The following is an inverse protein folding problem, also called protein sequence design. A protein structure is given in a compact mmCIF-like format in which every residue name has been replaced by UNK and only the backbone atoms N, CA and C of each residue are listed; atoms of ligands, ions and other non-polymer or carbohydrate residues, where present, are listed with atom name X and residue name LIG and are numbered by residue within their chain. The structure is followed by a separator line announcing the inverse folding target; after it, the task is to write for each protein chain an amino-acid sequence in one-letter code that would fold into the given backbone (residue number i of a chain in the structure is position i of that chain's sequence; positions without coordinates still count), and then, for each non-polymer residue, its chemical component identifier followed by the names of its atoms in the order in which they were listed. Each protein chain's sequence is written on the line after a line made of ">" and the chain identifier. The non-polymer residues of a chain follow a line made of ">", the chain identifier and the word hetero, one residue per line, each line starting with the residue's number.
data_IF_423045119021
#
_entry.id   IF_423045119021
#
_cell.length_a   1.000
_cell.length_b   1.000
_cell.length_c   1.000
_cell.angle_alpha   90.00
_cell.angle_beta   90.00
_cell.angle_gamma   90.00
#
_symmetry.space_group_name_H-M   'P 1'
#
loop_
_entity.id
_entity.type
_entity.pdbx_description
1 polymer ?
#
# COMPACT_ATOMS: atom_id res chain seq x y z
N UNK A 1 -7.24 -51.73 29.40
CA UNK A 1 -6.58 -51.95 30.94
C UNK A 1 -4.99 -52.01 30.66
N UNK A 2 -4.08 -51.95 32.39
CA UNK A 2 -4.40 -51.26 33.01
C UNK A 2 -3.36 -50.10 33.54
N UNK A 3 -3.49 -49.11 34.43
CA UNK A 3 -2.65 -48.95 35.51
C UNK A 3 -1.50 -48.04 35.13
N UNK A 4 -1.41 -46.66 35.67
CA UNK A 4 -1.86 -46.19 37.22
C UNK A 4 -0.20 -45.76 37.32
N UNK A 5 0.80 -45.10 38.01
CA UNK A 5 1.18 -45.09 39.02
C UNK A 5 1.47 -43.32 40.04
N UNK A 6 0.97 -43.41 40.87
CA UNK A 6 0.74 -42.49 42.00
C UNK A 6 1.73 -42.05 42.51
N UNK A 7 2.33 -40.72 43.65
CA UNK A 7 2.84 -40.47 44.32
C UNK A 7 4.30 -40.06 44.01
N UNK A 8 4.51 -38.50 44.53
CA UNK A 8 4.92 -38.10 46.30
C UNK A 8 5.25 -37.02 46.42
N UNK A 9 4.53 -36.28 47.06
CA UNK A 9 4.34 -35.37 47.69
C UNK A 9 6.37 -34.82 48.58
N UNK A 10 6.42 -33.83 48.98
CA UNK A 10 6.63 -33.60 49.97
C UNK A 10 7.79 -32.00 50.32
N UNK A 11 6.61 -31.06 51.24
CA UNK A 11 7.11 -29.78 51.58
C UNK A 11 8.40 -29.50 52.37
N UNK A 12 8.72 -28.43 52.67
CA UNK A 12 9.77 -28.10 53.85
C UNK A 12 9.62 -26.76 53.71
N UNK A 13 9.13 -26.13 55.08
CA UNK A 13 8.59 -24.55 55.45
C UNK A 13 10.06 -24.65 56.15
N UNK A 14 10.04 -23.07 56.25
CA UNK A 14 10.45 -21.64 57.10
C UNK A 14 11.77 -21.24 57.51
N UNK A 15 12.57 -20.33 57.58
CA UNK A 15 12.23 -19.25 58.64
C UNK A 15 12.62 -18.35 58.18
N UNK A 16 12.21 -16.97 58.49
CA UNK A 16 12.21 -16.42 59.35
C UNK A 16 13.77 -15.26 60.03
N UNK A 17 14.35 -13.84 59.63
CA UNK A 17 14.63 -13.91 60.66
C UNK A 17 14.82 -11.98 60.58
N UNK A 18 14.46 -10.98 61.30
CA UNK A 18 14.28 -9.83 61.31
C UNK A 18 15.57 -9.20 62.00
N UNK A 19 15.79 -8.26 60.92
CA UNK A 19 17.15 -7.23 61.89
C UNK A 19 16.61 -5.53 61.70
N UNK A 20 16.72 -5.02 62.52
CA UNK A 20 15.89 -3.41 63.16
C UNK A 20 17.17 -3.08 62.54
N UNK A 21 17.19 -2.14 62.11
CA UNK A 21 17.61 -0.12 62.74
C UNK A 21 18.98 -0.14 62.85
N UNK A 22 20.14 0.88 61.96
CA UNK A 22 20.39 2.52 62.78
C UNK A 22 20.71 3.56 61.82
N UNK A 23 20.22 4.26 62.17
CA UNK A 23 20.40 5.69 62.41
C UNK A 23 21.97 6.28 62.01
N UNK A 24 22.49 6.92 60.93
CA UNK A 24 23.58 7.52 61.01
C UNK A 24 23.90 8.90 59.64
N UNK A 25 23.93 9.92 59.95
CA UNK A 25 23.72 10.82 59.32
C UNK A 25 25.46 11.07 58.79
N UNK A 26 24.96 11.82 56.98
CA UNK A 26 26.13 12.93 57.22
C UNK A 26 26.96 12.25 55.47
N UNK A 27 26.83 13.31 54.51
CA UNK A 27 27.74 14.24 53.68
C UNK A 27 28.25 13.41 51.99
N UNK A 28 27.61 14.05 50.79
CA UNK A 28 27.73 14.58 49.80
C UNK A 28 28.52 13.83 48.91
N UNK A 29 27.87 13.35 47.86
CA UNK A 29 28.75 13.41 46.48
C UNK A 29 27.69 13.23 45.46
N UNK A 30 27.27 14.21 44.20
CA UNK A 30 26.62 13.89 43.45
C UNK A 30 26.99 12.78 42.42
N UNK A 31 25.72 11.77 42.13
CA UNK A 31 25.37 10.89 41.02
C UNK A 31 24.23 11.25 40.55
N UNK A 32 24.90 11.59 38.83
CA UNK A 32 23.10 11.85 38.24
C UNK A 32 22.43 10.34 37.78
N UNK A 33 21.43 10.34 38.55
CA UNK A 33 20.83 9.50 37.60
C UNK A 33 20.35 9.59 36.64
N UNK A 34 20.36 8.95 35.43
CA UNK A 34 20.19 9.66 34.04
C UNK A 34 18.95 9.06 34.34
N UNK A 35 17.47 9.48 34.86
CA UNK A 35 16.32 8.97 34.37
C UNK A 35 16.05 8.70 33.11
N UNK A 36 15.99 7.83 32.49
CA UNK A 36 15.82 7.54 31.31
C UNK A 36 14.08 7.38 31.22
N UNK A 37 13.63 8.52 30.96
CA UNK A 37 12.35 8.41 31.19
C UNK A 37 11.93 7.72 29.56
N UNK A 38 11.19 6.84 30.07
CA UNK A 38 10.56 5.58 28.45
C UNK A 38 9.62 6.41 28.75
N UNK A 39 9.10 7.64 27.87
CA UNK A 39 8.06 8.07 27.41
C UNK A 39 7.07 6.88 26.86
N UNK A 40 6.33 5.88 27.78
CA UNK A 40 5.05 5.18 26.94
C UNK A 40 4.72 5.05 26.17
N UNK A 41 4.87 5.46 24.74
CA UNK A 41 4.38 6.20 23.66
C UNK A 41 2.50 5.28 23.92
N UNK A 42 2.08 6.34 24.19
CA UNK A 42 0.51 6.03 24.30
C UNK A 42 0.04 5.08 23.00
N UNK A 43 -0.58 4.18 23.47
CA UNK A 43 -1.15 2.97 22.69
C UNK A 43 -2.27 3.78 21.82
N UNK A 44 -2.71 3.69 20.88
CA UNK A 44 -3.83 4.15 19.97
C UNK A 44 -5.09 3.16 19.59
N UNK A 45 -5.92 3.19 18.81
CA UNK A 45 -6.69 2.48 18.26
C UNK A 45 -6.71 2.98 16.76
N UNK A 46 -6.72 2.35 15.54
CA UNK A 46 -6.64 2.35 14.42
C UNK A 46 -7.42 1.71 13.72
N UNK A 47 -8.50 1.93 13.04
CA UNK A 47 -9.25 1.28 11.90
C UNK A 47 -9.30 1.30 10.56
N UNK A 48 -8.94 0.01 9.52
CA UNK A 48 -8.93 0.14 8.63
C UNK A 48 -9.96 -0.40 7.85
N UNK A 49 -10.91 0.83 6.67
CA UNK A 49 -11.81 0.32 5.92
C UNK A 49 -11.52 -0.21 4.78
N UNK A 50 -11.84 -1.11 3.88
CA UNK A 50 -11.32 -1.65 2.93
C UNK A 50 -12.28 -0.88 1.89
N UNK A 51 -11.41 -0.93 0.51
CA UNK A 51 -12.03 -0.80 -0.59
C UNK A 51 -13.18 -2.33 -1.03
N UNK A 52 -13.45 -2.50 -2.32
CA UNK A 52 -13.91 -3.59 -2.84
C UNK A 52 -12.72 -4.44 -3.39
N UNK A 53 -12.86 -5.56 -3.16
CA UNK A 53 -11.91 -6.43 -3.72
C UNK A 53 -11.36 -7.08 -2.50
N UNK A 54 -11.68 -7.10 -1.20
CA UNK A 54 -10.83 -7.48 0.54
C UNK A 54 -9.55 -7.67 0.08
N UNK A 55 -9.48 -8.22 1.30
CA UNK A 55 -7.37 -8.36 1.81
C UNK A 55 -6.98 -9.49 0.60
N UNK A 56 -7.74 -10.26 -0.27
CA UNK A 56 -7.07 -11.15 -0.80
C UNK A 56 -6.88 -10.76 -1.88
N UNK A 57 -6.82 -9.72 -2.59
CA UNK A 57 -6.29 -8.91 -3.89
C UNK A 57 -4.67 -8.92 -4.05
N UNK A 58 -4.24 -8.88 -3.16
CA UNK A 58 -2.68 -9.37 -3.28
C UNK A 58 -2.15 -8.03 -3.70
N UNK A 59 -2.47 -6.89 -3.40
CA UNK A 59 -2.18 -5.61 -4.00
C UNK A 59 -2.53 -4.93 -2.79
N UNK A 60 -3.63 -4.20 -3.73
CA UNK A 60 -4.11 -2.32 -2.62
C UNK A 60 -4.74 -2.99 -1.00
N UNK A 61 -5.91 -3.63 -1.09
CA UNK A 61 -6.16 -3.78 0.33
C UNK A 61 -5.49 -4.21 1.05
N UNK A 62 -4.91 -5.21 0.60
CA UNK A 62 -3.78 -6.52 1.40
C UNK A 62 -2.28 -5.18 1.82
N UNK A 63 -1.75 -4.23 0.64
CA UNK A 63 -0.92 -3.46 1.92
C UNK A 63 -1.78 -2.37 2.92
N UNK A 64 -2.40 -1.85 2.98
CA UNK A 64 -3.54 -1.35 3.80
C UNK A 64 -3.62 -1.99 5.10
N UNK A 65 -4.08 -3.28 5.26
CA UNK A 65 -4.24 -4.17 6.24
C UNK A 65 -2.42 -4.23 6.93
N UNK A 66 -1.68 -4.37 5.81
CA UNK A 66 -0.39 -4.51 6.32
C UNK A 66 0.39 -3.24 6.83
N UNK A 67 -0.62 -2.07 6.54
CA UNK A 67 0.39 -1.58 7.35
C UNK A 67 -0.16 -0.86 8.68
N UNK A 68 -1.45 -1.70 8.68
CA UNK A 68 -2.16 -2.03 10.18
C UNK A 68 -1.51 -2.85 11.05
N UNK A 69 -0.89 -3.83 10.21
CA UNK A 69 -0.63 -5.12 11.39
C UNK A 69 1.17 -4.65 11.62
N UNK A 70 1.68 -3.86 10.73
CA UNK A 70 3.18 -3.23 10.91
C UNK A 70 3.33 -2.10 12.16
N UNK A 71 2.08 -1.22 12.04
CA UNK A 71 1.75 -0.38 13.27
C UNK A 71 1.11 -1.43 14.95
N UNK A 72 0.00 -2.22 14.29
CA UNK A 72 0.26 -2.89 15.71
C UNK A 72 1.67 -3.62 16.28
N UNK A 73 2.21 -4.08 15.45
CA UNK A 73 3.47 -4.79 15.60
C UNK A 73 4.77 -3.54 15.98
N UNK A 74 5.06 -2.50 15.35
CA UNK A 74 5.89 -1.79 15.67
C UNK A 74 5.76 -0.23 16.39
N UNK A 75 4.01 -0.20 16.94
CA UNK A 75 3.87 0.77 17.65
C UNK A 75 2.89 0.76 18.78
N UNK A 76 2.51 -0.61 18.72
CA UNK A 76 1.62 -1.27 20.21
C UNK A 76 0.07 -0.77 19.79
N UNK A 77 -0.18 -0.39 18.63
CA UNK A 77 -1.71 0.07 18.17
C UNK A 77 -2.55 -0.99 18.30
N UNK A 78 -3.97 -0.78 18.68
CA UNK A 78 -5.04 -1.82 18.37
C UNK A 78 -5.40 -1.62 17.22
N UNK A 79 -5.18 -2.85 16.27
CA UNK A 79 -6.04 -2.87 15.16
C UNK A 79 -7.31 -3.23 14.54
N UNK A 80 -7.87 -2.97 14.13
CA UNK A 80 -9.14 -3.48 13.10
C UNK A 80 -9.23 -3.04 11.87
N UNK A 81 -9.98 -4.02 10.89
CA UNK A 81 -10.08 -4.33 9.82
C UNK A 81 -11.82 -4.52 9.39
N UNK A 82 -12.40 -3.35 8.76
CA UNK A 82 -13.67 -3.38 8.37
C UNK A 82 -13.59 -3.26 6.90
N UNK A 83 -14.48 -4.95 6.43
CA UNK A 83 -13.94 -5.10 4.98
C UNK A 83 -15.16 -4.27 4.55
N UNK A 84 -15.12 -4.15 3.35
CA UNK A 84 -16.28 -3.51 2.06
C UNK A 84 -16.36 -5.03 1.18
N UNK A 85 -17.43 -5.22 1.00
CA UNK A 85 -17.74 -5.99 0.35
C UNK A 85 -18.63 -5.21 -1.04
N UNK A 86 -19.34 -3.99 -1.06
CA UNK A 86 -19.65 -3.21 -1.89
C UNK A 86 -19.68 -1.41 -1.57
N UNK A 87 -19.69 -1.02 -2.66
CA UNK A 87 -19.48 0.70 -2.08
C UNK A 87 -20.61 1.00 -1.20
N UNK A 88 -21.89 0.01 -0.91
CA UNK A 88 -22.64 0.36 -0.24
C UNK A 88 -22.14 0.29 1.40
N UNK A 89 -21.20 -0.36 1.78
CA UNK A 89 -20.53 -0.86 3.21
C UNK A 89 -19.96 0.18 3.51
N UNK A 90 -19.22 1.11 2.45
CA UNK A 90 -18.17 2.20 3.15
C UNK A 90 -18.98 3.45 3.88
N UNK A 91 -20.23 3.87 3.68
CA UNK A 91 -20.53 4.61 5.18
C UNK A 91 -20.91 3.86 6.39
N UNK A 92 -21.40 2.58 6.59
CA UNK A 92 -21.92 1.47 7.29
C UNK A 92 -20.71 1.51 8.52
N UNK A 93 -19.33 1.23 7.69
CA UNK A 93 -18.48 0.53 8.26
C UNK A 93 -17.33 2.22 9.08
N UNK A 94 -16.96 2.82 7.91
CA UNK A 94 -16.67 4.21 8.59
C UNK A 94 -17.30 4.63 9.62
N UNK A 95 -18.67 4.67 9.87
CA UNK A 95 -19.55 5.39 10.60
C UNK A 95 -19.12 4.44 12.15
N UNK A 96 -19.36 2.60 11.80
CA UNK A 96 -19.18 1.75 12.53
C UNK A 96 -17.12 2.11 13.90
N UNK A 97 -16.23 2.34 12.64
CA UNK A 97 -15.07 2.83 13.17
C UNK A 97 -15.05 4.16 13.86
N UNK A 98 -15.74 4.95 13.34
CA UNK A 98 -15.85 6.27 14.36
C UNK A 98 -16.69 6.19 15.74
N UNK A 99 -17.71 5.22 15.79
CA UNK A 99 -18.32 5.26 16.90
C UNK A 99 -17.33 4.48 17.82
N UNK A 100 -16.67 3.38 17.47
CA UNK A 100 -15.69 2.23 18.28
C UNK A 100 -14.65 3.18 18.68
N UNK A 101 -14.91 4.66 18.46
CA UNK A 101 -13.57 5.85 18.83
C UNK A 101 -12.50 5.40 18.53
N UNK A 102 -11.92 4.92 17.36
CA UNK A 102 -11.07 4.70 16.79
C UNK A 102 -10.22 6.17 16.65
N UNK A 103 -8.99 6.17 17.09
CA UNK A 103 -8.18 7.50 17.05
C UNK A 103 -7.60 7.80 15.95
N UNK A 104 -7.61 6.82 14.76
CA UNK A 104 -7.69 7.11 13.38
C UNK A 104 -8.55 6.24 12.64
N UNK A 105 -9.27 6.47 11.32
CA UNK A 105 -9.89 5.94 10.59
C UNK A 105 -9.14 5.89 9.51
N UNK A 106 -8.71 4.91 8.82
CA UNK A 106 -8.03 4.65 7.08
C UNK A 106 -9.05 4.47 6.11
N UNK A 107 -9.37 5.06 5.58
CA UNK A 107 -10.35 4.78 4.29
C UNK A 107 -9.35 4.54 2.81
N UNK A 108 -9.25 3.15 2.62
CA UNK A 108 -8.46 2.75 1.56
C UNK A 108 -9.52 2.70 0.10
N UNK A 109 -8.76 3.85 -0.85
CA UNK A 109 -9.18 4.20 -1.40
C UNK A 109 -10.05 5.17 -2.61
N UNK A 110 -9.90 5.30 -3.83
CA UNK A 110 -10.66 6.79 -3.91
C UNK A 110 -11.95 6.67 -4.48
N UNK A 111 -12.85 5.59 -4.32
CA UNK A 111 -14.14 5.50 -4.51
C UNK A 111 -14.91 5.76 -3.22
N UNK A 112 -13.55 6.18 -1.98
CA UNK A 112 -14.27 6.33 -0.58
C UNK A 112 -14.70 7.66 -0.10
N UNK A 113 -14.11 8.42 -1.71
CA UNK A 113 -13.95 9.97 -1.10
C UNK A 113 -15.10 10.86 -0.38
N UNK A 114 -16.50 10.11 -1.04
CA UNK A 114 -17.78 11.13 -0.83
C UNK A 114 -18.76 10.69 0.39
N UNK A 115 -17.91 9.07 0.98
CA UNK A 115 -18.48 8.26 1.88
C UNK A 115 -17.97 8.60 3.18
N UNK A 116 -16.18 9.03 3.27
CA UNK A 116 -15.57 9.52 4.03
C UNK A 116 -15.55 10.98 4.60
N UNK A 117 -15.86 11.80 3.07
CA UNK A 117 -16.26 12.84 3.67
C UNK A 117 -17.91 13.58 4.09
N UNK A 118 -18.67 12.71 3.88
CA UNK A 118 -19.95 12.20 4.76
C UNK A 118 -19.45 11.84 6.42
N UNK A 119 -19.15 10.79 6.68
CA UNK A 119 -18.68 10.18 7.86
C UNK A 119 -18.02 11.46 8.85
N UNK A 120 -16.45 11.93 7.87
CA UNK A 120 -15.84 13.07 8.77
C UNK A 120 -16.40 14.51 9.25
N UNK A 121 -17.38 14.81 8.78
CA UNK A 121 -18.60 15.71 8.81
C UNK A 121 -19.45 15.44 10.09
N UNK A 122 -19.95 14.25 10.14
CA UNK A 122 -20.33 13.76 11.24
C UNK A 122 -19.79 13.71 12.20
N UNK A 123 -18.66 13.39 12.39
CA UNK A 123 -17.87 13.03 13.50
C UNK A 123 -16.85 13.88 13.61
N UNK A 124 -16.92 14.72 14.04
CA UNK A 124 -15.27 16.12 13.83
C UNK A 124 -14.45 16.07 14.93
N UNK A 125 -14.66 15.25 15.93
CA UNK A 125 -13.84 14.80 16.81
C UNK A 125 -13.03 13.82 16.57
N UNK A 126 -13.17 12.57 15.60
CA UNK A 126 -12.18 11.77 15.09
C UNK A 126 -11.56 11.82 13.77
N UNK A 127 -10.23 11.36 14.00
CA UNK A 127 -9.41 11.63 12.43
C UNK A 127 -9.40 10.65 11.62
N UNK A 128 -9.33 11.33 10.23
CA UNK A 128 -9.35 10.10 9.02
C UNK A 128 -8.18 10.22 7.85
N UNK A 129 -8.23 9.30 7.81
CA UNK A 129 -7.32 9.34 6.38
C UNK A 129 -7.31 8.91 5.63
N UNK A 130 -7.18 9.03 4.00
CA UNK A 130 -7.90 8.63 2.79
C UNK A 130 -6.52 8.78 1.71
N UNK A 131 -6.69 7.18 1.34
CA UNK A 131 -5.79 7.15 0.10
C UNK A 131 -6.18 7.18 -0.95
N UNK A 132 -5.72 7.68 -1.78
CA UNK A 132 -6.07 7.91 -3.44
C UNK A 132 -6.49 9.33 -3.59
N UNK A 133 -7.25 9.66 -2.19
CA UNK A 133 -8.13 11.32 -3.03
C UNK A 133 -7.43 12.21 -1.86
N UNK A 134 -7.62 13.44 -2.46
CA UNK A 134 -7.49 14.61 -1.68
C UNK A 134 -7.96 14.97 -1.10
N UNK A 135 -7.57 15.25 0.63
CA UNK A 135 -8.45 15.87 1.31
C UNK A 135 -9.12 17.87 0.81
N UNK A 136 -7.79 18.20 0.47
CA UNK A 136 -8.80 19.40 -0.45
C UNK A 136 -9.82 19.55 -1.25
N UNK A 137 -9.98 18.44 -1.69
CA UNK A 137 -10.99 18.08 -2.80
C UNK A 137 -12.17 17.50 -2.32
N UNK A 138 -12.19 16.66 -1.42
CA UNK A 138 -13.12 16.30 -0.82
C UNK A 138 -14.64 17.29 -0.35
N UNK A 139 -15.95 16.81 -0.77
CA UNK A 139 -16.54 17.69 -0.16
C UNK A 139 -17.03 18.34 1.12
N UNK A 140 -17.04 19.47 1.19
CA UNK A 140 -17.04 20.13 2.53
C UNK A 140 -15.48 20.55 2.73
N UNK A 141 -14.89 19.90 2.84
CA UNK A 141 -13.12 20.12 3.07
C UNK A 141 -13.01 19.69 4.43
N UNK A 142 -13.49 18.82 4.94
CA UNK A 142 -13.23 18.27 5.99
C UNK A 142 -12.38 18.78 7.01
N UNK A 143 -11.69 18.95 8.04
CA UNK A 143 -10.51 19.17 8.42
C UNK A 143 -9.84 18.47 9.24
N UNK A 144 -10.85 17.20 9.65
CA UNK A 144 -9.93 15.95 10.19
C UNK A 144 -9.90 14.78 9.03
N UNK A 145 -9.43 15.32 8.40
CA UNK A 145 -9.12 14.32 6.81
C UNK A 145 -7.61 14.34 6.32
N UNK A 146 -6.94 13.75 6.87
CA UNK A 146 -5.66 13.93 5.52
C UNK A 146 -5.42 12.73 4.26
N UNK A 147 -5.23 13.34 3.02
CA UNK A 147 -5.01 12.54 1.86
C UNK A 147 -3.84 11.92 1.79
N UNK A 148 -3.56 10.94 1.45
CA UNK A 148 -2.41 9.91 0.99
C UNK A 148 -2.49 9.65 0.00
N UNK A 149 -1.45 10.73 -1.07
CA UNK A 149 -1.68 10.47 -2.70
C UNK A 149 -0.59 10.07 -2.79
N UNK A 150 -0.31 9.71 -4.00
CA UNK A 150 0.61 8.51 -4.57
C UNK A 150 0.94 9.47 -5.91
N UNK A 151 1.92 9.72 -6.27
CA UNK A 151 2.76 9.71 -8.01
C UNK A 151 2.36 8.34 -8.66
N UNK A 152 1.21 7.78 -9.10
CA UNK A 152 1.66 6.79 -9.59
C UNK A 152 2.03 6.17 -11.18
N UNK A 153 1.60 7.71 -11.79
CA UNK A 153 2.45 7.61 -13.17
C UNK A 153 3.80 8.10 -13.36
N UNK A 154 4.88 7.84 -12.00
CA UNK A 154 5.89 7.87 -11.93
C UNK A 154 6.45 6.10 -11.74
N UNK A 155 5.68 5.59 -10.75
CA UNK A 155 6.01 4.09 -11.18
C UNK A 155 5.65 3.38 -12.48
N UNK A 156 4.57 3.89 -12.82
CA UNK A 156 3.73 3.40 -14.42
C UNK A 156 4.90 4.17 -15.33
N UNK A 157 5.92 4.81 -15.20
CA UNK A 157 7.03 5.21 -16.57
C UNK A 157 7.83 4.42 -16.22
N UNK A 158 8.74 4.12 -14.84
CA UNK A 158 9.63 3.06 -14.73
C UNK A 158 9.22 1.96 -15.39
N UNK A 159 7.98 0.84 -15.02
CA UNK A 159 7.54 -0.07 -15.39
C UNK A 159 7.38 0.14 -16.98
N UNK A 160 6.94 1.09 -17.42
CA UNK A 160 6.44 0.85 -19.38
C UNK A 160 8.04 1.33 -19.65
N UNK A 161 9.00 2.16 -19.24
CA UNK A 161 9.95 1.81 -19.89
C UNK A 161 11.14 0.87 -20.08
N UNK A 162 11.00 0.04 -18.60
CA UNK A 162 11.29 -1.19 -19.19
C UNK A 162 11.10 -2.19 -19.88
N UNK A 163 9.59 -2.26 -20.04
CA UNK A 163 8.53 -3.08 -20.75
C UNK A 163 9.05 -2.39 -22.18
N UNK A 164 9.23 -1.30 -22.87
CA UNK A 164 9.81 -0.93 -23.84
C UNK A 164 11.17 -0.98 -24.33
N UNK A 165 12.05 -1.22 -23.24
CA UNK A 165 13.52 -1.78 -24.13
C UNK A 165 13.25 -3.12 -24.08
N UNK A 166 12.43 -4.09 -23.11
CA UNK A 166 12.31 -5.61 -23.35
C UNK A 166 11.86 -5.64 -24.84
N UNK A 167 10.91 -4.60 -24.84
CA UNK A 167 9.87 -5.07 -26.30
C UNK A 167 10.50 -4.83 -27.48
N UNK A 168 11.70 -3.72 -27.53
CA UNK A 168 12.67 -3.51 -28.39
C UNK A 168 13.81 -4.58 -28.64
N UNK A 169 13.94 -5.53 -27.90
CA UNK A 169 14.77 -6.27 -27.88
C UNK A 169 14.44 -7.53 -28.14
N UNK A 170 13.23 -8.01 -27.86
CA UNK A 170 12.64 -9.16 -28.27
C UNK A 170 11.82 -9.05 -29.84
N UNK A 171 12.05 -7.57 -30.78
CA UNK A 171 11.32 -7.93 -31.76
C UNK A 171 9.78 -7.49 -31.47
N UNK A 172 9.16 -7.12 -30.30
CA UNK A 172 7.79 -6.68 -29.85
C UNK A 172 7.23 -5.21 -30.18
N UNK A 173 6.53 -5.18 -30.94
CA UNK A 173 5.86 -4.19 -31.22
C UNK A 173 4.68 -3.70 -30.64
N UNK A 174 4.04 -4.29 -29.45
CA UNK A 174 3.40 -4.00 -28.67
C UNK A 174 2.91 -4.42 -27.44
N UNK A 175 2.69 -3.36 -26.46
CA UNK A 175 2.72 -3.47 -25.34
C UNK A 175 1.28 -3.23 -24.52
N UNK A 176 0.49 -3.64 -23.79
CA UNK A 176 -0.47 -3.99 -23.05
C UNK A 176 -0.82 -2.83 -21.64
N UNK A 177 -2.01 -2.70 -21.38
CA UNK A 177 -2.78 -2.04 -19.71
C UNK A 177 -4.10 -2.59 -19.80
N UNK A 178 -4.54 -3.52 -18.81
CA UNK A 178 -5.68 -3.63 -17.94
C UNK A 178 -5.92 -2.79 -17.06
N UNK A 179 -6.89 -2.14 -16.86
CA UNK A 179 -7.19 -0.95 -16.15
C UNK A 179 -8.63 -2.06 -15.24
N UNK A 180 -8.69 -1.33 -14.04
CA UNK A 180 -9.99 -1.90 -13.50
C UNK A 180 -10.82 -0.89 -13.77
N UNK A 181 -11.76 0.19 -12.72
CA UNK A 181 -12.39 1.30 -13.09
C UNK A 181 -11.47 2.24 -13.67
N UNK A 182 -12.12 3.64 -14.58
CA UNK A 182 -11.40 4.37 -14.71
C UNK A 182 -11.44 5.54 -14.02
N UNK A 183 -10.77 5.68 -13.23
CA UNK A 183 -10.68 6.60 -12.03
C UNK A 183 -9.24 7.23 -12.30
N UNK A 184 -8.93 8.44 -11.45
CA UNK A 184 -7.24 8.94 -11.12
C UNK A 184 -6.22 8.02 -11.01
N UNK A 185 -5.97 7.55 -10.49
CA UNK A 185 -4.78 6.78 -9.71
C UNK A 185 -4.40 5.55 -10.45
N UNK A 186 -5.73 5.19 -11.63
CA UNK A 186 -5.62 3.94 -12.34
C UNK A 186 -5.19 4.75 -14.09
N UNK A 187 -5.85 5.85 -14.03
CA UNK A 187 -5.86 6.53 -15.50
C UNK A 187 -4.05 6.88 -14.83
N UNK A 188 -3.56 8.11 -13.72
CA UNK A 188 -2.35 8.07 -13.55
C UNK A 188 -0.91 6.57 -13.78
N UNK A 189 -1.27 5.90 -13.04
CA UNK A 189 0.00 4.36 -13.94
C UNK A 189 -0.27 3.83 -15.28
N UNK A 190 -1.41 3.90 -16.21
CA UNK A 190 -1.29 3.65 -17.05
C UNK A 190 -0.79 4.65 -17.94
N UNK A 191 -1.08 6.02 -18.03
CA UNK A 191 -0.52 6.89 -18.81
C UNK A 191 1.18 7.00 -18.70
N UNK A 192 1.65 7.18 -16.92
CA UNK A 192 2.63 6.79 -16.93
C UNK A 192 3.47 5.63 -18.04
N UNK A 193 2.98 4.19 -17.62
CA UNK A 193 3.43 3.48 -18.89
C UNK A 193 3.47 3.43 -19.88
N UNK A 194 2.81 4.37 -20.63
CA UNK A 194 2.49 4.04 -22.24
C UNK A 194 3.34 5.18 -22.46
N UNK A 195 3.72 6.69 -21.29
CA UNK A 195 5.32 7.66 -21.93
C UNK A 195 6.29 6.70 -21.51
N UNK A 196 6.71 6.11 -20.69
CA UNK A 196 7.53 5.53 -20.38
C UNK A 196 8.19 4.22 -21.75
N UNK A 197 6.91 3.20 -21.98
CA UNK A 197 6.99 2.06 -23.04
C UNK A 197 7.71 3.42 -24.45
N UNK A 198 7.01 4.20 -24.38
CA UNK A 198 7.39 5.73 -26.12
C UNK A 198 8.30 5.97 -25.85
N UNK A 199 8.81 6.41 -25.13
CA UNK A 199 10.69 6.91 -24.89
C UNK A 199 11.50 5.84 -24.68
N UNK A 200 11.00 4.96 -23.97
CA UNK A 200 12.32 3.70 -24.47
C UNK A 200 12.54 3.33 -25.48
N UNK A 201 10.99 3.09 -26.57
CA UNK A 201 10.82 2.32 -28.08
C UNK A 201 10.12 3.40 -28.76
N UNK A 202 10.36 4.58 -29.55
CA UNK A 202 9.41 5.21 -29.54
C UNK A 202 8.37 4.76 -30.91
N UNK A 203 8.70 3.17 -31.39
CA UNK A 203 8.18 2.49 -32.29
C UNK A 203 6.60 1.81 -31.41
N UNK A 204 6.70 1.95 -30.79
CA UNK A 204 5.94 0.82 -29.70
C UNK A 204 4.19 1.04 -29.68
N UNK A 205 3.45 0.28 -30.11
CA UNK A 205 2.33 0.79 -29.85
C UNK A 205 2.12 0.00 -28.62
N UNK A 206 0.61 1.55 -27.97
CA UNK A 206 -0.17 0.59 -26.61
C UNK A 206 -1.79 0.21 -26.93
N UNK A 207 -1.65 -0.64 -26.28
CA UNK A 207 -2.97 -0.59 -25.82
C UNK A 207 -3.90 -0.68 -24.69
N UNK A 208 -5.20 -0.17 -24.25
CA UNK A 208 -5.53 -0.25 -22.98
C UNK A 208 -6.85 -0.63 -22.77
N UNK A 209 -7.47 -1.23 -22.27
CA UNK A 209 -8.61 -1.51 -21.75
C UNK A 209 -9.55 -1.55 -19.71
N UNK A 210 -10.54 -1.04 -19.86
CA UNK A 210 -11.15 -0.97 -18.97
C UNK A 210 -11.82 -2.19 -18.57
N UNK A 211 -11.75 -2.86 -17.32
CA UNK A 211 -12.59 -4.03 -16.81
C UNK A 211 -13.80 -3.11 -16.14
N UNK A 212 -14.16 -2.09 -15.67
CA UNK A 212 -15.12 -1.39 -14.73
C UNK A 212 -15.31 -2.32 -13.57
N UNK A 213 -14.17 -3.18 -12.93
CA UNK A 213 -14.34 -4.29 -12.10
C UNK A 213 -12.94 -4.04 -11.45
N UNK A 214 -12.93 -4.03 -9.90
CA UNK A 214 -11.67 -4.64 -9.32
C UNK A 214 -11.57 -5.79 -8.53
N UNK A 215 -12.81 -7.03 -9.12
CA UNK A 215 -12.87 -8.15 -8.08
C UNK A 215 -13.11 -9.62 -9.14
N UNK A 216 -13.48 -8.85 -10.32
CA UNK A 216 -13.95 -10.76 -11.02
C UNK A 216 -12.49 -10.67 -12.11
N UNK A 217 -12.00 -11.21 -12.16
CA UNK A 217 -10.45 -12.13 -13.12
C UNK A 217 -11.08 -12.55 -13.69
N UNK A 218 -12.01 -13.39 -14.65
CA UNK A 218 -12.37 -13.31 -15.66
C UNK A 218 -12.93 -12.37 -17.12
N UNK A 219 -13.10 -11.07 -16.53
CA UNK A 219 -13.23 -10.05 -16.92
C UNK A 219 -11.76 -9.51 -17.82
N UNK A 220 -11.05 -9.29 -16.54
CA UNK A 220 -9.75 -8.95 -16.73
C UNK A 220 -8.75 -9.82 -17.79
N UNK A 221 -9.16 -10.95 -17.81
CA UNK A 221 -8.07 -11.94 -18.80
C UNK A 221 -8.98 -11.87 -19.51
N UNK A 222 -10.33 -11.82 -20.05
CA UNK A 222 -11.14 -11.10 -21.09
C UNK A 222 -9.87 -10.22 -21.99
N UNK A 223 -10.41 -9.01 -21.72
CA UNK A 223 -9.19 -7.76 -22.17
C UNK A 223 -8.01 -8.10 -22.66
N UNK A 224 -7.23 -8.87 -21.35
CA UNK A 224 -5.81 -9.11 -21.45
C UNK A 224 -5.42 -9.96 -22.70
N UNK A 225 -6.50 -11.32 -23.35
CA UNK A 225 -6.21 -12.43 -23.74
C UNK A 225 -6.89 -11.45 -24.89
N UNK A 226 -7.52 -10.57 -25.27
CA UNK A 226 -7.80 -9.55 -26.53
C UNK A 226 -6.76 -8.76 -26.84
N UNK A 227 -6.12 -7.83 -26.28
CA UNK A 227 -4.92 -7.42 -26.28
C UNK A 227 -3.46 -8.09 -26.87
N UNK A 228 -3.63 -9.52 -25.98
CA UNK A 228 -2.38 -10.24 -26.78
C UNK A 228 -2.39 -10.81 -27.95
N UNK A 229 -3.90 -11.02 -28.26
CA UNK A 229 -4.24 -11.78 -29.68
C UNK A 229 -3.84 -10.57 -30.72
N UNK A 230 -4.12 -9.70 -30.08
CA UNK A 230 -3.53 -7.88 -31.24
C UNK A 230 -2.11 -7.79 -31.54
N UNK A 231 -1.12 -8.76 -30.56
CA UNK A 231 -0.06 -8.44 -30.86
C UNK A 231 0.84 -8.03 -29.39
N UNK A 232 0.41 -8.08 -28.21
CA UNK A 232 0.50 -7.76 -27.16
C UNK A 232 2.05 -8.35 -26.44
N UNK A 233 2.88 -7.93 -26.02
CA UNK A 233 4.25 -9.01 -25.35
C UNK A 233 4.16 -8.98 -24.10
N UNK A 234 4.01 -7.52 -23.60
CA UNK A 234 3.86 -7.13 -22.47
C UNK A 234 2.26 -6.84 -21.78
N UNK A 235 1.91 -7.24 -20.79
CA UNK A 235 0.08 -6.71 -20.09
C UNK A 235 0.63 -6.17 -18.77
N UNK A 236 0.65 -4.91 -18.38
CA UNK A 236 0.10 -3.88 -17.26
C UNK A 236 -1.01 -4.42 -17.12
N UNK A 237 -1.50 -5.12 -15.42
CA UNK A 237 -2.21 -4.85 -15.11
C UNK A 237 -2.76 -3.69 -13.50
N UNK A 238 -3.84 -3.20 -13.87
CA UNK A 238 -4.15 -2.28 -12.93
C UNK A 238 -5.24 -2.17 -12.58
N UNK A 239 -6.04 -3.42 -11.60
CA UNK A 239 -7.24 -3.65 -11.67
C UNK A 239 -7.14 -4.63 -10.49
N UNK A 240 -6.26 -4.38 -9.22
CA UNK A 240 -6.63 -5.30 -8.18
C UNK A 240 -6.33 -6.74 -8.31
N UNK A 241 -7.66 -7.41 -7.38
CA UNK A 241 -7.75 -8.56 -7.79
C UNK A 241 -8.00 -9.34 -8.93
N UNK A 242 -9.10 -8.45 -10.01
CA UNK A 242 -9.29 -8.69 -11.58
C UNK A 242 -8.09 -8.64 -11.58
N UNK A 243 -7.00 -7.84 -11.73
CA UNK A 243 -5.74 -7.93 -12.72
C UNK A 243 -4.95 -9.34 -12.55
N UNK A 244 -5.35 -9.72 -11.90
CA UNK A 244 -5.28 -11.52 -11.60
C UNK A 244 -5.06 -12.25 -12.35
N UNK A 245 -6.86 -12.08 -13.20
CA UNK A 245 -6.80 -12.84 -14.42
C UNK A 245 -5.93 -12.48 -15.52
N UNK A 246 -5.47 -11.21 -15.52
CA UNK A 246 -4.54 -10.79 -16.58
C UNK A 246 -3.67 -10.84 -16.90
N UNK A 247 -2.55 -11.16 -15.55
CA UNK A 247 -1.61 -12.21 -15.30
C UNK A 247 -1.25 -13.34 -15.78
N UNK A 248 -2.56 -14.42 -15.03
CA UNK A 248 -2.76 -15.75 -15.76
C UNK A 248 -2.95 -15.66 -17.10
N UNK A 249 -3.47 -14.57 -17.68
CA UNK A 249 -3.40 -14.90 -19.97
C UNK A 249 -2.00 -14.92 -19.80
N UNK A 250 -1.52 -14.00 -19.51
CA UNK A 250 0.07 -13.70 -19.73
C UNK A 250 0.79 -14.63 -19.62
N UNK A 251 0.69 -15.44 -18.27
CA UNK A 251 1.54 -16.68 -18.42
C UNK A 251 0.92 -17.99 -19.23
N UNK A 252 -0.36 -17.74 -19.49
CA UNK A 252 -1.50 -18.93 -20.28
C UNK A 252 -0.23 -18.53 -21.54
N UNK A 253 -0.15 -17.25 -21.97
CA UNK A 253 -0.15 -17.39 -23.80
C UNK A 253 1.63 -16.78 -23.77
N UNK A 254 2.46 -17.09 -22.69
CA UNK A 254 3.73 -16.63 -22.70
C UNK A 254 4.39 -15.62 -22.81
N UNK A 255 3.51 -14.25 -23.00
CA UNK A 255 3.72 -13.18 -22.60
C UNK A 255 4.70 -12.71 -21.15
N UNK A 256 5.07 -11.55 -20.89
CA UNK A 256 5.61 -10.84 -19.66
C UNK A 256 4.35 -10.26 -19.16
N UNK A 257 4.11 -10.38 -18.22
CA UNK A 257 3.18 -9.63 -16.64
C UNK A 257 4.02 -8.56 -16.28
N UNK A 258 2.96 -8.00 -16.37
CA UNK A 258 3.69 -6.50 -14.88
C UNK A 258 2.78 -6.56 -14.39
N UNK A 259 3.27 -6.68 -12.47
CA UNK A 259 2.56 -6.57 -11.50
C UNK A 259 1.85 -4.91 -11.10
N UNK A 260 0.88 -4.82 -10.25
CA UNK A 260 0.71 -3.20 -9.58
C UNK A 260 1.21 -3.46 -7.84
N UNK A 261 0.87 -2.17 -7.19
CA UNK A 261 1.02 -1.75 -6.09
C UNK A 261 1.91 -2.51 -4.64
N UNK A 262 2.08 -3.90 -5.03
CA UNK A 262 2.71 -4.80 -4.63
C UNK A 262 3.94 -5.78 -5.41
N UNK A 263 5.19 -5.90 -4.78
CA UNK A 263 6.24 -6.63 -5.69
C UNK A 263 5.07 -8.14 -6.10
N UNK A 264 4.77 -8.66 -6.94
CA UNK A 264 4.15 -9.88 -7.60
C UNK A 264 4.82 -10.60 -8.15
N UNK A 265 6.37 -10.54 -8.34
CA UNK A 265 7.39 -11.02 -8.84
C UNK A 265 7.01 -13.11 -8.65
N UNK A 266 6.37 -13.07 -7.27
CA UNK A 266 6.14 -14.43 -6.96
C UNK A 266 5.30 -15.24 -7.42
N UNK A 267 4.25 -14.40 -8.72
CA UNK A 267 3.32 -15.46 -9.10
C UNK A 267 4.47 -16.26 -10.31
N UNK A 268 5.11 -15.89 -10.64
CA UNK A 268 6.25 -17.02 -11.57
C UNK A 268 7.12 -16.16 -12.48
N UNK A 269 8.15 -16.62 -13.18
CA UNK A 269 8.51 -16.03 -13.95
C UNK A 269 8.17 -15.05 -15.56
N UNK A 270 7.19 -15.45 -15.28
CA UNK A 270 6.02 -14.46 -16.80
C UNK A 270 6.11 -12.90 -16.30
N UNK A 271 6.45 -12.95 -14.57
CA UNK A 271 6.24 -11.25 -14.07
C UNK A 271 7.65 -10.79 -14.27
N UNK A 272 8.10 -9.45 -15.38
CA UNK A 272 8.56 -8.95 -15.89
C UNK A 272 9.26 -7.33 -14.35
N UNK A 273 8.25 -7.43 -13.79
CA UNK A 273 8.19 -6.31 -13.00
C UNK A 273 6.91 -6.05 -11.89
N UNK A 274 7.39 -5.00 -11.34
CA UNK A 274 6.07 -4.44 -10.78
C UNK A 274 5.90 -2.69 -10.30
N UNK A 275 4.40 -2.14 -10.64
CA UNK A 275 4.78 -0.92 -10.67
C UNK A 275 4.62 -1.16 -8.75
N UNK A 276 5.06 -0.57 -8.14
CA UNK A 276 4.89 -0.42 -6.94
C UNK A 276 4.19 1.13 -6.06
N UNK A 277 3.44 0.69 -4.95
CA UNK A 277 3.29 1.51 -4.39
C UNK A 277 2.82 1.27 -3.10
N UNK A 278 3.67 2.09 -2.09
CA UNK A 278 3.91 1.70 -0.87
C UNK A 278 2.93 1.64 0.36
N UNK A 279 1.58 1.58 -0.27
CA UNK A 279 0.26 2.06 0.73
C UNK A 279 0.70 1.49 1.98
N UNK A 280 1.35 -0.10 2.84
CA UNK A 280 1.47 0.08 4.07
C UNK A 280 2.08 0.89 5.16
N UNK A 281 3.67 1.48 3.90
CA UNK A 281 4.20 2.43 4.44
C UNK A 281 3.51 4.15 5.00
N UNK A 282 2.46 4.42 3.90
CA UNK A 282 1.76 5.63 3.95
C UNK A 282 0.67 5.08 5.12
N UNK A 283 0.15 3.90 5.40
CA UNK A 283 -0.63 3.47 6.65
C UNK A 283 -0.06 3.78 8.20
N UNK A 284 1.37 3.27 8.00
CA UNK A 284 1.65 2.99 9.37
C UNK A 284 2.52 4.31 9.12
N UNK A 285 2.95 5.04 8.33
CA UNK A 285 3.05 6.50 8.77
C UNK A 285 2.21 7.31 9.27
N UNK A 286 1.09 6.84 8.39
CA UNK A 286 -0.28 7.69 9.47
C UNK A 286 -0.76 7.79 10.70
N UNK A 287 -0.76 6.53 10.85
CA UNK A 287 -0.66 5.93 12.33
C UNK A 287 0.00 6.50 12.86
N UNK A 288 1.35 6.74 12.84
CA UNK A 288 2.55 6.90 13.38
C UNK A 288 2.27 8.47 14.07
N UNK A 289 1.90 9.09 12.52
CA UNK A 289 1.60 10.68 13.04
C UNK A 289 0.53 10.99 14.01
N UNK A 290 -0.66 10.37 13.89
CA UNK A 290 -1.80 10.09 14.75
C UNK A 290 -1.49 10.12 16.62
N UNK A 291 -0.45 8.83 16.40
CA UNK A 291 -0.08 8.92 17.91
C UNK A 291 0.91 9.61 18.53
N UNK A 292 1.77 9.88 17.76
CA UNK A 292 2.97 11.29 18.49
C UNK A 292 2.06 12.85 18.16
N UNK A 293 0.73 12.92 18.16
CA UNK A 293 0.10 13.71 17.77
C UNK A 293 0.38 14.85 16.78
N UNK A 294 0.42 14.44 15.46
CA UNK A 294 1.39 15.04 14.97
C UNK A 294 0.29 14.85 13.12
N UNK A 295 -0.60 14.76 13.32
CA UNK A 295 -1.58 14.29 12.86
C UNK A 295 -2.31 15.82 11.48
N UNK A 296 -2.18 15.73 10.60
CA UNK A 296 -2.49 17.24 10.06
C UNK A 296 -3.73 17.10 9.17
N UNK A 297 -5.38 17.14 9.77
CA UNK A 297 -6.54 16.89 8.35
C UNK A 297 -6.15 18.62 8.06
N UNK A 298 -7.45 17.97 6.79
CA UNK A 298 -7.45 19.08 5.67
C UNK A 298 -6.06 19.20 4.99
N UNK A 299 -4.86 18.35 4.93
CA UNK A 299 -3.77 18.60 4.18
C UNK A 299 -3.53 16.72 3.37
N UNK A 300 -2.66 16.98 2.27
CA UNK A 300 -2.22 16.01 1.54
C UNK A 300 -0.71 15.73 1.89
N UNK A 301 -0.37 14.08 1.89
CA UNK A 301 1.21 13.80 1.91
C UNK A 301 1.05 12.82 0.59
N UNK A 302 2.02 13.27 0.04
CA UNK A 302 2.42 12.98 -1.21
C UNK A 302 3.29 12.04 -1.52
N UNK A 303 3.03 10.47 -1.80
CA UNK A 303 4.12 9.69 -2.24
C UNK A 303 5.30 9.32 -3.49
N UNK A 304 5.77 9.63 -3.76
CA UNK A 304 6.88 9.85 -4.97
C UNK A 304 8.16 8.82 -5.12
N UNK A 305 8.83 8.50 -6.10
CA UNK A 305 9.89 8.08 -6.38
C UNK A 305 10.87 9.11 -5.60
N UNK A 306 10.94 9.74 -5.48
CA UNK A 306 11.97 10.92 -4.61
C UNK A 306 12.13 10.44 -3.37
N UNK A 307 10.73 10.16 -2.42
CA UNK A 307 10.65 9.46 -1.02
C UNK A 307 10.38 7.98 -1.08
N UNK A 308 10.64 7.36 -1.85
CA UNK A 308 10.60 6.05 -1.98
C UNK A 308 9.32 5.74 -1.81
N UNK A 309 8.07 6.23 -1.71
CA UNK A 309 7.24 5.73 -1.78
C UNK A 309 6.29 5.22 -3.12
N UNK A 310 6.96 5.69 -4.17
CA UNK A 310 6.32 4.74 -5.26
C UNK A 310 7.48 4.37 -5.96
N UNK A 311 7.77 3.00 -6.73
CA UNK A 311 8.79 2.98 -7.64
C UNK A 311 8.35 1.92 -8.39
N UNK A 312 9.64 0.96 -8.65
CA UNK A 312 9.62 -0.75 -9.23
C UNK A 312 10.06 -1.71 -8.37
N UNK A 313 9.52 -2.48 -8.78
CA UNK A 313 9.90 -3.92 -7.73
C UNK A 313 11.06 -4.69 -8.41
N UNK A 314 11.13 -6.25 -7.99
CA UNK A 314 12.49 -6.68 -8.40
C UNK A 314 12.07 -7.25 -9.63
N UNK A 315 13.30 -6.98 -10.62
CA UNK A 315 13.37 -6.64 -12.05
C UNK A 315 13.60 -8.29 -12.47
N UNK A 316 12.91 -9.02 -13.67
CA UNK A 316 12.50 -10.94 -13.26
C UNK A 316 14.60 -11.15 -14.15
N UNK A 317 14.82 -11.77 -14.43
CA UNK A 317 15.82 -12.45 -15.57
C UNK A 317 15.81 -12.05 -17.04
N UNK A 318 14.84 -12.30 -17.18
CA UNK A 318 14.63 -11.25 -18.49
C UNK A 318 14.96 -9.71 -18.91
N UNK A 319 14.51 -9.08 -17.76
CA UNK A 319 14.79 -7.57 -17.37
C UNK A 319 15.78 -6.78 -16.87
N UNK A 320 16.71 -7.65 -16.13
CA UNK A 320 17.93 -8.05 -15.21
C UNK A 320 19.10 -7.13 -16.16
N UNK A 321 19.18 -7.10 -18.08
CA UNK A 321 20.41 -6.47 -18.12
C UNK A 321 20.26 -4.95 -18.41
N UNK A 322 18.81 -4.41 -17.83
CA UNK A 322 18.31 -3.13 -17.92
C UNK A 322 18.06 -2.78 -16.42
N UNK A 323 18.71 -3.13 -15.54
CA UNK A 323 18.33 -2.81 -14.28
C UNK A 323 19.42 -1.25 -14.08
N UNK A 324 20.75 -0.80 -14.69
CA UNK A 324 21.11 -0.28 -14.00
C UNK A 324 20.61 1.55 -14.95
N UNK A 325 20.05 0.78 -16.73
CA UNK A 325 19.62 2.22 -17.40
C UNK A 325 17.90 2.02 -16.33
N UNK A 326 16.87 1.57 -15.74
CA UNK A 326 15.86 1.69 -14.70
C UNK A 326 16.68 2.76 -14.00
N UNK A 327 17.51 1.92 -13.34
CA UNK A 327 18.01 2.71 -12.09
C UNK A 327 18.07 4.15 -12.00
N UNK A 328 18.68 4.56 -13.58
CA UNK A 328 19.19 6.35 -13.81
C UNK A 328 18.28 6.79 -13.89
N UNK A 329 16.89 6.10 -15.06
CA UNK A 329 15.89 6.71 -15.37
C UNK A 329 14.71 7.03 -13.51
N UNK A 330 14.87 6.28 -12.26
CA UNK A 330 14.47 6.45 -11.47
C UNK A 330 15.11 7.68 -10.74
N UNK A 331 16.40 7.35 -10.53
CA UNK A 331 17.12 8.84 -10.77
C UNK A 331 16.90 10.15 -10.86
N UNK A 332 16.32 10.01 -12.69
CA UNK A 332 16.34 11.19 -13.41
C UNK A 332 15.11 11.52 -12.97
N UNK A 333 13.90 11.00 -12.48
CA UNK A 333 12.77 11.11 -11.41
C UNK A 333 12.82 11.94 -10.40
N UNK A 334 13.60 11.07 -9.80
CA UNK A 334 13.80 11.53 -7.94
C UNK A 334 14.38 12.84 -8.04
N UNK A 335 15.21 13.21 -9.44
CA UNK A 335 16.11 14.52 -9.17
C UNK A 335 15.08 15.81 -10.23
N UNK A 336 14.07 15.28 -10.78
CA UNK A 336 12.99 15.89 -11.83
C UNK A 336 13.62 16.49 -13.10
N UNK A 337 14.68 15.54 -13.53
CA UNK A 337 15.19 15.31 -14.59
C UNK A 337 14.27 15.12 -15.50
N UNK A 338 13.53 14.24 -15.23
CA UNK A 338 12.03 13.76 -16.10
C UNK A 338 11.17 13.83 -15.06
N UNK A 339 10.04 15.27 -15.13
CA UNK A 339 8.94 15.46 -15.01
C UNK A 339 7.77 15.93 -15.44
N UNK A 340 8.30 15.71 -17.12
CA UNK A 340 6.92 15.95 -17.70
C UNK A 340 5.69 14.24 -17.93
N UNK A 341 5.48 13.74 -17.05
CA UNK A 341 4.53 12.34 -17.27
C UNK A 341 3.87 12.61 -16.79
N UNK A 342 2.82 11.80 -18.20
CA UNK A 342 1.52 12.60 -17.70
C UNK A 342 0.34 11.55 -16.54
N UNK A 343 -0.46 12.06 -16.41
CA UNK A 343 -1.49 11.65 -15.52
C UNK A 343 -2.71 10.91 -15.88
N UNK A 344 -3.19 11.45 -17.32
CA UNK A 344 -4.11 10.64 -18.01
C UNK A 344 -4.19 10.21 -19.17
N UNK A 345 -4.62 9.29 -19.06
CA UNK A 345 -4.93 8.42 -20.37
C UNK A 345 -5.68 9.25 -21.48
N UNK A 346 -4.72 10.01 -22.62
CA UNK A 346 -5.42 9.99 -23.98
C UNK A 346 -6.14 9.22 -24.49
#
# INVERSE_FOLDING_TARGET
>A
MPKSFRFLLLALLAALALGVAACGDDDDSGGGGSDTSTTSQKSIKAGVVTDIGGLNDRSFNFLANKGLEDAESQLGTEGRVFISKSNGDYIPNLTTAAQQQEDLTVSVGFLMGDATATVAKKFPDNNFAIIDFSAAALKGKPQNVEGLLFKEQEAGYLVGYLAGLWAKDNNATTVSSVGGQKIPPVDHYIAGFQKGAKDANPSIKTLNGYSQDFVDQAKCKEIALDQIAQGSKVVFQVAGQCGLGALDSAKEKGVQGIGVDADQAYLGDHILTSALKKVDVAVLDAIKRAQEGDFKGGTDVVATVKNDGVGIGKISAEGQKYADQIKQVQDDIASGKISDIPDTVK
#
